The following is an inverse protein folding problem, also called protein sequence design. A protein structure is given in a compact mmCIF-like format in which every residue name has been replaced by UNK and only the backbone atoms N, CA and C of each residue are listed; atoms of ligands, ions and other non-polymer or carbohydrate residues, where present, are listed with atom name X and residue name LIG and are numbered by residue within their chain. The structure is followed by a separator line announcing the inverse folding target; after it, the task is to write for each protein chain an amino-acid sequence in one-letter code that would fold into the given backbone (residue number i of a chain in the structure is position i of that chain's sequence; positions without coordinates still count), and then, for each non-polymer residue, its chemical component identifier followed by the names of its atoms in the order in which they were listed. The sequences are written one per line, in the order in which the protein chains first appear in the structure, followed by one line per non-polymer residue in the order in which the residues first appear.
data_IF_479055221198
#
_entry.id   IF_479055221198
#
_cell.length_a   1.000
_cell.length_b   1.000
_cell.length_c   1.000
_cell.angle_alpha   90.00
_cell.angle_beta   90.00
_cell.angle_gamma   90.00
#
_symmetry.space_group_name_H-M   'P 1'
#
loop_
_entity.id
_entity.type
_entity.pdbx_description
1 polymer ?
#
# COMPACT_ATOMS: atom_id res chain seq x y z
N UNK A 1 3.82 0.99 7.37
CA UNK A 1 2.95 0.92 6.31
C UNK A 1 3.02 1.72 5.06
N UNK A 2 3.08 1.54 4.08
CA UNK A 2 3.72 0.92 2.47
C UNK A 2 3.28 2.97 2.18
N UNK A 3 1.54 3.40 2.32
CA UNK A 3 1.78 4.71 2.68
C UNK A 3 2.59 5.80 3.06
N UNK A 4 3.88 5.28 3.92
CA UNK A 4 4.87 6.22 4.16
C UNK A 4 5.96 5.71 3.73
N UNK A 5 6.17 5.09 3.48
CA UNK A 5 7.37 4.18 2.86
C UNK A 5 7.43 4.75 1.48
N UNK A 6 6.43 5.16 0.30
CA UNK A 6 6.30 5.50 -0.43
C UNK A 6 6.38 6.94 -0.99
N UNK A 7 5.73 7.59 -0.08
CA UNK A 7 6.10 9.08 0.00
C UNK A 7 7.50 9.39 0.56
N UNK A 8 7.78 8.81 1.72
CA UNK A 8 9.38 9.13 1.73
C UNK A 8 10.49 8.50 0.76
N UNK A 9 10.14 7.85 0.03
CA UNK A 9 10.97 7.05 -1.30
C UNK A 9 11.16 8.55 -2.54
N UNK A 10 9.24 9.15 -2.43
CA UNK A 10 9.28 10.72 -3.15
C UNK A 10 10.18 11.40 -2.88
N UNK A 11 10.23 11.72 -1.31
CA UNK A 11 10.32 13.09 -0.82
C UNK A 11 12.11 12.36 -0.95
N UNK A 12 12.84 12.12 -1.04
CA UNK A 12 14.66 11.58 -1.36
C UNK A 12 14.56 11.66 -2.22
N UNK A 13 13.69 11.43 -3.29
CA UNK A 13 14.11 11.75 -5.07
C UNK A 13 13.80 13.38 -5.46
N UNK A 14 13.30 14.00 -4.50
CA UNK A 14 12.47 15.32 -4.96
C UNK A 14 11.52 15.70 -5.59
N UNK A 15 10.35 14.44 -5.72
CA UNK A 15 9.60 14.55 -6.26
C UNK A 15 7.96 15.22 -5.12
N UNK A 16 8.35 15.10 -4.14
CA UNK A 16 7.40 15.89 -3.19
C UNK A 16 8.45 16.25 -1.94
N UNK A 17 8.13 17.21 -0.89
CA UNK A 17 8.96 18.18 0.03
C UNK A 17 9.74 17.17 0.77
N UNK A 18 10.88 17.55 0.75
CA UNK A 18 11.66 16.30 1.78
C UNK A 18 11.83 16.11 3.21
N UNK A 19 11.00 17.39 3.65
CA UNK A 19 10.92 17.63 4.77
C UNK A 19 9.64 16.80 5.27
N UNK A 20 8.51 16.09 4.29
CA UNK A 20 7.21 15.50 4.66
C UNK A 20 6.62 16.91 5.03
N UNK A 21 6.69 18.24 5.12
CA UNK A 21 5.43 19.31 5.20
C UNK A 21 5.24 19.93 4.11
N UNK A 22 3.83 20.18 5.21
CA UNK A 22 2.66 20.63 4.09
C UNK A 22 2.03 20.26 2.59
N UNK A 23 2.09 19.12 2.62
CA UNK A 23 1.61 18.46 1.65
C UNK A 23 0.15 18.52 1.13
N UNK A 24 -0.08 19.23 0.43
CA UNK A 24 -1.00 19.60 -0.87
C UNK A 24 -2.08 18.99 -1.37
N UNK A 25 -3.31 18.41 -2.04
CA UNK A 25 -3.66 17.90 -3.69
C UNK A 25 -2.79 17.75 -4.38
N UNK A 26 -2.88 19.61 -4.84
CA UNK A 26 -1.89 19.82 -5.92
C UNK A 26 -0.44 19.44 -6.04
N UNK A 27 -0.15 19.23 -4.53
CA UNK A 27 1.61 18.89 -4.73
C UNK A 27 2.03 17.48 -5.26
N UNK A 28 0.51 16.42 -4.34
CA UNK A 28 0.83 15.45 -4.20
C UNK A 28 0.47 15.07 -6.07
N UNK A 29 -0.59 15.66 -6.98
CA UNK A 29 -0.77 15.27 -8.10
C UNK A 29 0.41 15.61 -8.85
N UNK A 30 1.26 16.23 -8.74
CA UNK A 30 2.00 16.57 -9.68
C UNK A 30 3.49 15.48 -9.42
N UNK A 31 3.52 15.58 -7.89
CA UNK A 31 5.03 14.28 -7.10
C UNK A 31 4.29 13.12 -7.61
N UNK A 32 3.47 12.31 -7.51
CA UNK A 32 2.96 11.05 -7.16
C UNK A 32 2.98 10.61 -8.86
N UNK A 33 2.14 11.81 -10.09
CA UNK A 33 2.34 11.21 -11.30
C UNK A 33 3.83 11.33 -12.03
N UNK A 34 4.58 11.77 -11.63
CA UNK A 34 6.09 12.11 -12.22
C UNK A 34 6.91 10.88 -11.98
N UNK A 35 7.01 10.84 -10.07
CA UNK A 35 7.65 10.02 -9.57
C UNK A 35 6.94 8.35 -9.56
N UNK A 36 5.83 7.61 -9.63
CA UNK A 36 5.29 6.86 -10.27
C UNK A 36 4.15 6.53 -10.74
N UNK A 37 3.82 7.84 -11.79
CA UNK A 37 2.43 7.43 -12.59
C UNK A 37 1.48 6.90 -11.92
N UNK A 38 1.15 7.67 -10.94
CA UNK A 38 -0.20 7.57 -10.21
C UNK A 38 -1.26 8.12 -10.89
N UNK A 39 -2.56 7.66 -11.72
CA UNK A 39 -3.61 8.67 -11.57
C UNK A 39 -4.12 9.78 -10.67
N UNK A 40 -4.98 10.67 -11.26
CA UNK A 40 -5.43 11.88 -10.27
C UNK A 40 -6.37 10.95 -9.55
N UNK A 41 -7.36 10.22 -9.79
CA UNK A 41 -8.24 9.62 -9.02
C UNK A 41 -7.88 8.61 -7.73
N UNK A 42 -6.79 7.80 -7.83
CA UNK A 42 -5.77 7.35 -6.98
C UNK A 42 -4.95 8.47 -5.58
N UNK A 43 -4.77 9.78 -6.84
CA UNK A 43 -3.55 10.61 -5.61
C UNK A 43 -4.77 11.14 -4.99
N UNK A 44 -6.10 11.82 -5.57
CA UNK A 44 -7.13 12.52 -4.22
C UNK A 44 -7.65 11.64 -3.15
N UNK A 45 -8.08 10.59 -3.58
CA UNK A 45 -7.94 9.59 -2.71
C UNK A 45 -7.26 8.99 -1.54
N UNK A 46 -5.82 9.16 -1.77
CA UNK A 46 -5.32 9.29 -0.72
C UNK A 46 -4.59 10.01 -0.56
N UNK A 47 -4.67 11.53 -1.31
CA UNK A 47 -4.21 12.28 -0.31
C UNK A 47 -5.33 12.81 0.83
N UNK A 48 -6.52 12.85 -0.24
CA UNK A 48 -7.90 13.12 1.13
C UNK A 48 -7.85 12.43 2.28
N UNK A 49 -7.73 11.13 2.40
CA UNK A 49 -7.44 10.40 3.24
C UNK A 49 -5.98 11.10 4.49
N UNK A 50 -4.82 11.57 3.88
CA UNK A 50 -4.19 12.11 4.56
C UNK A 50 -4.71 13.58 4.94
N UNK A 51 -5.45 14.62 4.16
CA UNK A 51 -6.12 15.75 4.83
C UNK A 51 -6.49 15.15 6.16
N UNK A 52 -7.61 13.99 6.29
CA UNK A 52 -8.46 13.83 7.54
C UNK A 52 -7.25 13.28 8.73
N UNK A 53 -5.90 13.16 8.07
CA UNK A 53 -5.23 12.90 9.42
C UNK A 53 -4.84 14.13 10.06
N UNK A 54 -4.80 15.30 9.56
CA UNK A 54 -4.32 16.34 9.57
C UNK A 54 -5.05 16.90 10.91
N UNK A 55 -4.67 17.68 11.74
CA UNK A 55 -4.99 18.32 12.98
C UNK A 55 -5.71 19.46 12.90
N UNK A 56 -5.49 20.01 11.36
CA UNK A 56 -6.26 20.86 10.98
C UNK A 56 -8.06 20.41 9.09
N UNK A 57 -8.44 19.68 9.37
CA UNK A 57 -8.41 19.12 8.03
C UNK A 57 -8.54 19.52 6.74
N UNK A 58 -9.53 20.74 7.40
CA UNK A 58 -9.38 22.22 6.26
C UNK A 58 -8.66 22.89 6.07
N UNK A 59 -7.34 23.07 6.61
CA UNK A 59 -6.51 23.85 5.86
C UNK A 59 -6.10 23.47 4.63
N UNK A 60 -6.21 22.45 4.07
CA UNK A 60 -5.57 22.14 3.01
C UNK A 60 -4.19 21.24 2.39
N UNK A 61 -3.71 21.14 3.84
CA UNK A 61 -2.45 20.27 3.66
C UNK A 61 -2.57 19.34 5.31
N UNK A 62 -1.00 18.43 4.84
CA UNK A 62 -1.30 17.73 6.15
C UNK A 62 0.55 17.77 6.45
N UNK A 63 1.30 16.85 7.26
CA UNK A 63 2.86 16.26 6.94
C UNK A 63 2.27 14.46 7.16
N UNK A 64 3.34 14.36 6.92
CA UNK A 64 3.71 12.85 6.99
C UNK A 64 3.86 11.85 7.99
N UNK A 65 4.12 13.19 9.51
CA UNK A 65 4.28 12.42 10.49
C UNK A 65 2.71 12.59 10.99
N UNK A 66 1.30 13.38 10.58
CA UNK A 66 -0.08 13.21 10.83
C UNK A 66 -0.43 11.82 10.67
N UNK A 67 0.00 11.35 9.28
CA UNK A 67 -0.45 9.75 8.76
C UNK A 67 0.00 8.30 9.74
N UNK A 68 0.97 8.81 11.35
CA UNK A 68 0.92 7.93 12.16
C UNK A 68 -0.39 8.01 12.94
N UNK A 69 -0.99 8.18 12.69
CA UNK A 69 -2.16 8.52 14.35
C UNK A 69 -2.65 6.98 13.93
N UNK A 70 -2.74 6.01 14.79
CA UNK A 70 -3.07 5.02 14.75
C UNK A 70 -3.94 4.54 14.94
N UNK A 71 -4.60 4.17 14.29
CA UNK A 71 -6.03 3.07 13.60
C UNK A 71 -6.93 4.34 12.98
N UNK A 72 -6.25 5.63 12.52
CA UNK A 72 -6.63 6.52 12.05
C UNK A 72 -6.18 7.57 10.92
N UNK A 73 -6.11 7.86 9.70
CA UNK A 73 -7.67 7.25 8.89
C UNK A 73 -7.19 5.78 7.94
N UNK A 74 -5.63 5.93 7.97
CA UNK A 74 -4.65 5.19 6.87
C UNK A 74 -4.00 3.96 8.05
N UNK A 75 -3.27 4.67 9.29
CA UNK A 75 -2.51 3.89 10.21
C UNK A 75 -3.37 2.77 10.06
N UNK A 76 -3.13 0.75 10.34
CA UNK A 76 -2.87 0.00 10.99
C UNK A 76 -2.52 -1.10 11.43
N UNK A 77 -2.74 -2.16 12.20
CA UNK A 77 -2.35 -3.18 12.13
C UNK A 77 -1.92 -4.60 11.71
N UNK A 78 -0.75 -5.03 11.53
CA UNK A 78 -0.34 -5.88 10.48
C UNK A 78 0.06 -5.60 9.48
N UNK A 79 0.89 -4.43 9.53
CA UNK A 79 2.00 -3.85 8.80
C UNK A 79 3.30 -4.73 7.83
N UNK A 80 3.35 -4.71 6.94
CA UNK A 80 4.49 -5.60 6.33
C UNK A 80 5.63 -5.46 6.66
N UNK A 81 6.01 -3.94 7.53
CA UNK A 81 7.27 -3.35 7.68
C UNK A 81 7.34 -2.46 8.95
N UNK A 82 6.71 -2.39 9.52
CA UNK A 82 6.46 -1.69 10.88
C UNK A 82 6.12 -2.71 11.95
N UNK A 83 5.89 -2.78 13.03
CA UNK A 83 5.73 -2.98 14.01
C UNK A 83 4.17 -2.72 14.30
N UNK A 84 3.47 -3.40 15.27
CA UNK A 84 1.87 -3.23 15.71
C UNK A 84 2.41 -1.86 16.92
N UNK A 85 1.44 -0.79 16.97
CA UNK A 85 1.69 0.52 17.88
C UNK A 85 1.38 -0.26 19.53
N UNK A 86 0.64 -1.21 19.74
CA UNK A 86 0.37 -2.01 21.10
C UNK A 86 1.75 -2.87 21.37
N UNK A 87 2.98 -3.21 20.91
CA UNK A 87 3.88 -3.96 20.77
C UNK A 87 5.36 -2.90 20.60
N UNK A 88 4.81 -1.98 20.74
CA UNK A 88 6.18 -0.86 20.35
C UNK A 88 5.57 0.71 19.33
N UNK A 89 7.28 0.77 18.95
CA UNK A 89 7.22 2.20 18.43
C UNK A 89 6.81 1.74 16.85
N UNK A 90 5.73 2.15 16.06
CA UNK A 90 5.14 1.74 14.96
C UNK A 90 5.85 2.29 13.67
N UNK A 91 6.91 3.68 14.03
CA UNK A 91 7.10 4.40 13.55
C UNK A 91 7.93 4.22 11.94
N UNK A 92 9.30 3.66 13.24
CA UNK A 92 10.63 3.01 11.91
C UNK A 92 10.47 1.77 11.36
N UNK A 93 10.71 1.46 10.45
CA UNK A 93 11.27 0.09 9.99
C UNK A 93 11.64 -0.67 10.54
N UNK A 94 10.78 -1.80 10.48
CA UNK A 94 10.90 -3.29 11.25
C UNK A 94 11.24 -4.13 10.81
N UNK A 95 12.61 -4.75 10.83
CA UNK A 95 13.05 -5.67 10.32
C UNK A 95 12.68 -6.58 10.66
N UNK A 96 12.96 -7.29 11.48
CA UNK A 96 11.59 -8.83 11.82
C UNK A 96 10.58 -9.26 11.02
N UNK A 97 9.33 -8.05 11.10
CA UNK A 97 8.65 -8.10 10.47
C UNK A 97 8.66 -8.10 9.03
N UNK A 98 9.48 -7.38 8.04
CA UNK A 98 10.48 -7.24 6.37
C UNK A 98 10.34 -8.39 6.23
N UNK A 99 11.30 -9.07 7.39
CA UNK A 99 11.64 -10.52 6.91
C UNK A 99 11.24 -11.40 7.10
N UNK A 100 10.06 -11.42 7.58
CA UNK A 100 8.52 -12.39 7.65
C UNK A 100 8.03 -12.38 6.82
N UNK A 101 7.68 -11.31 6.36
CA UNK A 101 7.00 -10.94 4.70
C UNK A 101 7.97 -11.57 3.85
N UNK A 102 9.11 -10.25 3.54
CA UNK A 102 9.97 -10.93 2.10
C UNK A 102 10.61 -12.32 2.04
N UNK A 103 10.77 -12.91 2.92
CA UNK A 103 10.72 -14.55 3.39
C UNK A 103 9.57 -15.69 2.43
N UNK A 104 8.84 -14.94 2.12
CA UNK A 104 7.77 -15.50 1.19
C UNK A 104 8.28 -15.95 -0.08
N UNK A 105 9.01 -15.03 -0.21
CA UNK A 105 9.57 -14.83 -1.92
C UNK A 105 11.43 -14.99 -2.05
N UNK A 106 11.69 -16.16 -0.95
CA UNK A 106 13.09 -16.89 -1.43
C UNK A 106 13.07 -17.55 -2.22
N UNK A 107 13.93 -17.86 -3.09
CA UNK A 107 14.86 -18.38 -4.21
C UNK A 107 13.92 -17.51 -5.63
N UNK A 108 12.76 -16.54 -5.50
CA UNK A 108 12.17 -15.73 -6.45
C UNK A 108 12.86 -14.46 -7.00
N UNK A 109 12.94 -14.48 -8.63
CA UNK A 109 13.65 -13.32 -8.66
C UNK A 109 12.46 -11.91 -8.67
N UNK A 110 11.17 -12.66 -9.08
CA UNK A 110 10.15 -11.54 -9.05
C UNK A 110 8.78 -12.00 -7.82
N UNK A 111 8.18 -10.70 -7.75
CA UNK A 111 6.71 -11.16 -6.66
C UNK A 111 5.67 -11.98 -7.68
N UNK A 112 4.73 -12.57 -6.85
CA UNK A 112 3.54 -12.88 -7.44
C UNK A 112 2.71 -12.53 -6.42
N UNK A 113 1.34 -12.24 -6.97
CA UNK A 113 -0.07 -12.27 -6.20
C UNK A 113 -0.06 -13.44 -5.25
N UNK A 114 -0.34 -14.46 -5.59
CA UNK A 114 -0.32 -15.93 -4.12
C UNK A 114 0.75 -15.88 -3.66
N UNK A 115 2.27 -15.52 -3.64
CA UNK A 115 2.92 -15.14 -2.84
C UNK A 115 2.52 -14.25 -1.89
N UNK A 116 2.65 -12.55 -2.50
CA UNK A 116 2.34 -11.65 -1.71
C UNK A 116 0.89 -11.78 -0.80
N UNK A 117 -0.26 -12.76 -1.31
CA UNK A 117 -1.19 -12.48 -0.18
C UNK A 117 -1.10 -13.91 0.76
N UNK A 118 -0.21 -14.65 0.39
CA UNK A 118 0.31 -15.29 2.00
C UNK A 118 1.01 -14.61 2.28
N UNK A 119 2.36 -14.04 2.45
CA UNK A 119 2.98 -13.37 3.37
C UNK A 119 2.11 -12.16 3.97
N UNK A 120 0.67 -11.42 3.86
CA UNK A 120 0.32 -10.95 3.67
C UNK A 120 -0.55 -11.44 5.13
N UNK A 121 -1.02 -12.31 4.65
CA UNK A 121 -1.73 -13.13 5.92
C UNK A 121 -0.95 -13.91 6.52
N UNK A 122 0.75 -14.25 6.63
CA UNK A 122 0.87 -14.07 7.24
C UNK A 122 1.22 -13.10 8.83
N UNK A 123 1.28 -11.97 8.46
CA UNK A 123 1.55 -10.83 8.49
C UNK A 123 0.32 -10.57 9.94
N UNK A 124 -0.96 -10.46 9.16
CA UNK A 124 -2.07 -10.88 9.66
C UNK A 124 -2.18 -11.69 11.05
N UNK A 125 -1.64 -13.03 10.32
CA UNK A 125 -1.94 -13.88 11.67
C UNK A 125 -1.24 -13.83 13.03
N UNK A 126 0.37 -13.51 12.50
CA UNK A 126 1.35 -12.64 13.23
C UNK A 126 0.38 -11.90 14.23
N UNK A 127 0.16 -10.78 13.77
CA UNK A 127 -0.50 -9.66 14.41
C UNK A 127 -1.69 -9.74 15.10
N UNK A 128 -2.43 -10.84 15.40
CA UNK A 128 -3.78 -11.16 15.86
C UNK A 128 -3.67 -12.61 16.90
N UNK A 129 -2.52 -13.17 17.20
CA UNK A 129 -1.99 -13.77 18.26
C UNK A 129 -0.58 -13.28 19.02
N UNK A 130 -0.12 -12.31 18.74
CA UNK A 130 0.97 -11.65 19.43
C UNK A 130 0.14 -9.66 20.25
N UNK A 131 -0.87 -9.56 19.37
CA UNK A 131 -0.65 -8.03 19.33
C UNK A 131 -1.93 -7.96 21.04
N UNK A 132 -2.08 -7.17 21.58
CA UNK A 132 -2.67 -7.58 22.44
C UNK A 132 -4.71 -6.91 22.39
N UNK A 133 -3.92 -5.59 21.62
CA UNK A 133 -4.89 -5.01 21.28
C UNK A 133 -5.40 -5.03 20.02
N UNK A 134 -4.82 -6.19 19.08
CA UNK A 134 -5.41 -6.22 17.82
C UNK A 134 -6.26 -5.62 17.22
N UNK A 135 -6.60 -4.29 16.45
CA UNK A 135 -7.78 -4.11 15.42
C UNK A 135 -7.37 -4.29 13.57
N UNK A 136 -8.02 -4.94 13.43
CA UNK A 136 -8.32 -5.88 12.47
C UNK A 136 -10.27 -5.53 11.66
N UNK A 137 -10.32 -4.59 11.13
CA UNK A 137 -11.87 -4.69 10.52
C UNK A 137 -11.96 -4.38 8.54
N UNK A 138 -12.77 -3.78 8.41
CA UNK A 138 -12.91 -3.93 6.80
C UNK A 138 -12.18 -2.60 6.34
N UNK A 139 -12.12 -1.62 7.17
CA UNK A 139 -11.11 -1.04 7.25
C UNK A 139 -9.92 -0.80 6.91
N UNK A 140 -9.05 -1.52 7.54
CA UNK A 140 -7.75 -2.01 8.10
C UNK A 140 -7.67 -3.51 6.93
N UNK A 141 -8.64 -4.25 6.45
CA UNK A 141 -8.66 -5.02 5.39
C UNK A 141 -8.38 -4.36 4.11
N UNK A 142 -8.79 -3.33 3.74
CA UNK A 142 -8.76 -2.41 2.52
C UNK A 142 -7.12 -2.00 2.85
N UNK A 143 -6.81 -1.08 3.37
CA UNK A 143 -5.50 -0.41 3.37
C UNK A 143 -4.48 -1.45 3.12
N UNK A 144 -4.62 -2.79 4.13
CA UNK A 144 -3.51 -3.54 4.17
C UNK A 144 -3.48 -4.21 2.74
N UNK A 145 -4.75 -4.32 2.59
CA UNK A 145 -4.59 -5.25 0.69
C UNK A 145 -3.91 -4.28 -0.26
N UNK A 146 -4.59 -2.88 -0.14
CA UNK A 146 -4.44 -1.77 -1.05
C UNK A 146 -3.18 -1.43 -0.83
N UNK A 147 -2.09 -1.15 0.00
CA UNK A 147 -1.02 -1.38 0.16
C UNK A 147 0.20 -2.36 -0.22
N UNK A 148 -0.53 -3.71 -0.15
CA UNK A 148 0.16 -4.65 -1.03
C UNK A 148 0.24 -4.83 -2.70
N UNK A 149 -1.01 -4.36 -3.10
CA UNK A 149 -1.28 -3.63 -4.62
C UNK A 149 -0.66 -2.24 -4.95
N UNK A 150 0.07 -1.27 -4.15
CA UNK A 150 0.20 -0.20 -4.19
C UNK A 150 2.02 -1.15 -4.79
N UNK A 151 2.16 -1.72 -3.86
CA UNK A 151 4.01 -1.54 -3.89
C UNK A 151 4.10 -2.66 -5.14
N UNK A 152 3.06 -4.00 -5.61
CA UNK A 152 3.51 -4.58 -6.43
C UNK A 152 3.21 -3.69 -8.07
N UNK A 153 2.31 -2.96 -8.19
CA UNK A 153 2.13 -1.90 -9.14
C UNK A 153 3.08 -1.22 -9.36
N UNK A 154 3.44 -0.09 -8.33
CA UNK A 154 4.52 0.34 -8.41
C UNK A 154 6.06 0.33 -8.92
N UNK A 155 5.95 -1.22 -8.47
CA UNK A 155 7.62 -1.89 -8.81
C UNK A 155 7.18 -2.29 -10.19
N UNK A 156 6.63 -2.90 -10.34
CA UNK A 156 6.30 -3.59 -11.50
C UNK A 156 5.14 -2.94 -12.96
N UNK A 157 3.92 -2.92 -12.83
CA UNK A 157 2.89 -3.08 -13.69
C UNK A 157 1.33 -2.87 -12.98
N UNK A 158 0.41 -2.08 -13.76
CA UNK A 158 -0.93 -2.15 -13.15
C UNK A 158 -1.77 -3.17 -12.98
N UNK A 159 -1.12 -4.33 -13.86
CA UNK A 159 -1.73 -5.55 -14.14
C UNK A 159 -1.09 -6.94 -13.71
N UNK A 160 0.21 -7.30 -14.22
CA UNK A 160 0.64 -8.43 -13.58
C UNK A 160 1.36 -8.64 -11.94
N UNK A 161 1.29 -7.36 -11.36
CA UNK A 161 2.69 -7.41 -9.88
C UNK A 161 3.55 -8.49 -9.88
N UNK A 162 4.43 -8.41 -11.20
CA UNK A 162 5.75 -8.94 -11.30
C UNK A 162 6.33 -8.36 -11.01
N UNK A 163 6.76 -7.15 -9.42
CA UNK A 163 8.09 -6.61 -9.33
C UNK A 163 9.18 -7.48 -9.15
N UNK A 164 10.27 -6.95 -9.89
CA UNK A 164 11.54 -8.14 -9.25
C UNK A 164 11.92 -7.22 -7.72
N UNK A 165 12.27 -8.36 -7.21
CA UNK A 165 12.58 -8.54 -6.04
C UNK A 165 13.34 -7.76 -5.60
N UNK A 166 14.78 -7.25 -6.23
CA UNK A 166 15.55 -5.92 -6.02
C UNK A 166 14.95 -5.05 -5.76
N UNK A 167 13.91 -4.41 -6.73
CA UNK A 167 13.49 -3.14 -6.90
C UNK A 167 12.33 -2.81 -5.00
N UNK A 168 11.55 -3.93 -5.35
CA UNK A 168 10.97 -4.25 -3.72
C UNK A 168 11.93 -3.88 -2.80
N UNK A 169 12.90 -4.70 -2.16
CA UNK A 169 13.83 -4.43 -1.22
C UNK A 169 14.47 -3.03 -1.16
N UNK A 170 14.51 -2.53 -2.13
CA UNK A 170 15.51 -1.38 -2.24
C UNK A 170 14.17 0.14 -2.21
N UNK A 171 13.13 -0.18 -1.94
CA UNK A 171 11.69 0.25 -2.27
C UNK A 171 11.83 0.10 -0.40
N UNK A 172 11.72 -0.62 0.42
CA UNK A 172 11.40 -0.72 1.82
C UNK A 172 12.49 -0.73 2.74
N UNK A 173 13.89 -1.42 2.19
CA UNK A 173 15.11 -1.60 3.11
C UNK A 173 15.68 -0.30 2.90
N UNK A 174 15.51 0.74 1.80
CA UNK A 174 16.52 2.05 1.67
C UNK A 174 15.74 2.85 1.51
N UNK A 175 14.39 3.16 1.02
CA UNK A 175 13.52 4.49 0.70
C UNK A 175 13.76 4.70 -0.39
N UNK A 176 13.77 4.04 -1.07
CA UNK A 176 14.73 4.69 -2.54
C UNK A 176 13.88 4.06 -3.69
N UNK A 177 13.36 4.81 -4.71
CA UNK A 177 13.35 4.54 -5.93
C UNK A 177 14.46 3.71 -6.81
N UNK A 178 14.10 2.88 -7.15
CA UNK A 178 15.37 1.75 -7.96
C UNK A 178 15.82 1.87 -9.20
N UNK A 179 15.85 3.22 -9.11
CA UNK A 179 16.71 3.51 -10.87
C UNK A 179 17.59 2.80 -11.06
N UNK A 180 18.65 3.34 -10.05
CA UNK A 180 19.82 2.54 -10.70
C UNK A 180 20.01 0.94 -10.53
N UNK A 181 18.55 0.38 -10.75
CA UNK A 181 18.87 -0.84 -10.80
C UNK A 181 18.08 -1.22 -12.10
N UNK A 182 17.95 0.05 -13.11
CA UNK A 182 16.96 0.01 -14.03
C UNK A 182 15.33 0.20 -13.98
N UNK A 183 14.79 0.26 -12.79
CA UNK A 183 13.14 0.10 -12.67
C UNK A 183 13.29 1.95 -13.33
N UNK A 184 11.92 1.79 -13.92
CA UNK A 184 10.89 3.05 -14.29
C UNK A 184 9.62 2.90 -13.94
N UNK A 185 8.85 4.22 -13.82
CA UNK A 185 7.37 4.01 -13.55
C UNK A 185 6.90 3.06 -14.48
N UNK A 186 6.07 2.84 -14.57
CA UNK A 186 4.97 2.26 -15.21
C UNK A 186 4.41 2.47 -16.66
N UNK A 187 4.68 2.40 -17.92
CA UNK A 187 3.98 3.53 -18.92
C UNK A 187 2.04 3.52 -18.41
N UNK A 188 1.58 2.45 -18.36
CA UNK A 188 0.44 2.54 -17.89
C UNK A 188 0.30 2.78 -16.38
N UNK A 189 -0.84 4.04 -16.04
CA UNK A 189 -1.18 4.99 -14.56
C UNK A 189 -1.58 4.12 -13.70
N UNK A 190 -1.54 4.13 -12.24
CA UNK A 190 -1.90 3.21 -11.55
C UNK A 190 -3.19 4.46 -11.03
N UNK A 191 -4.48 3.47 -11.40
CA UNK A 191 -5.52 4.18 -10.54
C UNK A 191 -6.08 3.83 -9.75
N UNK A 192 -7.51 4.18 -8.91
CA UNK A 192 -8.23 3.54 -8.36
C UNK A 192 -8.66 2.19 -8.86
N UNK A 193 -9.04 2.07 -10.16
CA UNK A 193 -9.65 0.99 -11.22
C UNK A 193 -8.51 -0.30 -10.77
N UNK A 194 -7.33 -0.08 -11.53
CA UNK A 194 -6.23 -0.64 -11.21
C UNK A 194 -5.81 -1.26 -10.21
N UNK A 195 -5.74 -0.53 -8.74
CA UNK A 195 -6.01 -0.93 -7.91
C UNK A 195 -6.84 -1.92 -6.83
N UNK A 196 -8.30 -1.38 -7.19
CA UNK A 196 -9.40 -2.43 -7.11
C UNK A 196 -8.91 -4.11 -7.90
N UNK A 197 -8.65 -3.80 -8.79
CA UNK A 197 -8.45 -5.00 -9.70
C UNK A 197 -7.63 -6.24 -8.70
N UNK A 198 -6.73 -4.96 -8.59
CA UNK A 198 -5.16 -6.27 -8.25
C UNK A 198 -5.70 -5.99 -6.22
N UNK A 199 -6.05 -5.83 -5.85
CA UNK A 199 -7.02 -5.53 -4.27
C UNK A 199 -7.62 -7.07 -4.12
N UNK A 200 -8.59 -6.82 -5.60
CA UNK A 200 -9.31 -8.39 -5.88
C UNK A 200 -8.52 -9.72 -5.78
N UNK A 201 -7.89 -9.99 -7.03
CA UNK A 201 -7.05 -10.95 -6.99
C UNK A 201 -6.17 -11.08 -5.77
N UNK A 202 -5.74 -10.40 -5.22
CA UNK A 202 -5.08 -10.58 -3.71
C UNK A 202 -6.01 -11.31 -2.69
N UNK A 203 -7.04 -10.76 -2.72
CA UNK A 203 -8.48 -11.79 -2.12
C UNK A 203 -8.72 -12.90 -2.64
N UNK A 204 -8.87 -13.49 -3.59
CA UNK A 204 -9.55 -14.20 -4.32
C UNK A 204 -8.49 -15.33 -3.94
N UNK A 205 -7.28 -15.52 -3.91
CA UNK A 205 -6.36 -16.20 -2.96
C UNK A 205 -5.76 -16.29 -1.82
N UNK A 206 -6.05 -15.83 -1.06
CA UNK A 206 -6.14 -15.15 0.11
C UNK A 206 -6.52 -16.19 1.19
N UNK A 207 -6.00 -16.74 1.77
CA UNK A 207 -6.35 -17.35 3.18
C UNK A 207 -6.94 -16.80 3.99
N UNK A 208 -7.12 -15.42 4.53
CA UNK A 208 -7.58 -14.83 5.22
C UNK A 208 -8.54 -15.03 5.54
N UNK A 209 -9.76 -15.27 6.58
CA UNK A 209 -10.66 -15.40 7.13
C UNK A 209 -11.85 -14.13 6.49
N UNK A 210 -12.45 -13.53 5.66
CA UNK A 210 -12.71 -12.28 5.32
C UNK A 210 -14.40 -12.42 5.54
N UNK A 211 -14.39 -11.29 6.72
CA UNK A 211 -15.89 -11.22 7.08
C UNK A 211 -17.08 -11.13 5.61
N UNK A 212 -18.36 -11.50 5.69
CA UNK A 212 -19.47 -11.73 5.08
C UNK A 212 -19.87 -10.48 4.44
N UNK A 213 -19.44 -9.54 5.03
CA UNK A 213 -19.73 -7.92 4.68
C UNK A 213 -18.73 -8.02 3.60
N UNK A 214 -17.42 -7.93 3.66
CA UNK A 214 -16.14 -7.68 2.85
C UNK A 214 -16.32 -8.56 1.47
N UNK A 215 -16.48 -10.06 1.94
CA UNK A 215 -17.17 -11.02 0.34
C UNK A 215 -18.16 -9.87 -0.52
N UNK A 216 -19.28 -9.77 0.54
CA UNK A 216 -20.04 -9.23 -0.65
C UNK A 216 -19.89 -7.58 -1.68
N UNK A 217 -18.99 -6.97 -0.66
CA UNK A 217 -18.69 -5.84 -1.83
C UNK A 217 -17.30 -6.34 -2.81
N UNK A 218 -16.31 -7.31 -2.62
CA UNK A 218 -15.74 -8.12 -3.50
C UNK A 218 -16.47 -9.20 -4.48
N UNK A 219 -17.60 -9.48 -4.33
CA UNK A 219 -18.12 -9.95 -5.24
C UNK A 219 -19.08 -9.45 -6.12
N UNK A 220 -19.60 -8.20 -5.47
CA UNK A 220 -20.25 -7.00 -6.37
C UNK A 220 -19.13 -6.54 -8.14
N UNK A 221 -18.10 -6.19 -6.91
CA UNK A 221 -16.72 -5.54 -7.84
C UNK A 221 -16.70 -6.42 -9.18
N UNK A 222 -16.77 -7.88 -9.01
CA UNK A 222 -16.02 -8.68 -9.99
C UNK A 222 -17.25 -9.05 -10.59
N UNK A 223 -18.53 -9.17 -10.55
CA UNK A 223 -20.01 -9.08 -11.22
C UNK A 223 -19.94 -7.96 -11.73
N UNK A 224 -20.12 -6.85 -11.64
CA UNK A 224 -19.65 -5.39 -12.40
C UNK A 224 -19.10 -5.65 -13.85
N UNK A 225 -17.63 -6.11 -12.96
CA UNK A 225 -16.31 -5.45 -14.25
C UNK A 225 -16.28 -6.97 -15.25
N UNK A 226 -17.16 -8.20 -14.75
CA UNK A 226 -17.13 -9.11 -15.40
C UNK A 226 -18.68 -8.97 -16.38
N UNK A 227 -19.40 -8.59 -15.77
CA UNK A 227 -20.81 -7.85 -16.40
C UNK A 227 -20.81 -6.39 -17.40
N UNK A 228 -19.87 -5.91 -17.22
CA UNK A 228 -19.45 -4.68 -18.25
C UNK A 228 -18.59 -5.35 -19.61
N UNK A 229 -18.05 -6.37 -19.35
CA UNK A 229 -17.33 -6.75 -20.77
C UNK A 229 -18.63 -7.80 -21.47
N UNK A 230 -19.59 -8.17 -21.16
CA UNK A 230 -20.55 -8.51 -22.25
C UNK A 230 -21.73 -7.84 -23.00
N UNK A 231 -21.62 -6.31 -22.37
CA UNK A 231 -22.40 -5.31 -23.08
C UNK A 231 -22.09 -4.53 -24.21
N UNK A 232 -20.74 -4.93 -24.78
CA UNK A 232 -19.87 -4.28 -25.94
C UNK A 232 -20.03 -5.27 -27.29
#
# INVERSE_FOLDING_TARGET
VVCRLTPSALANHGFIHHDGRNMTIPHLLKGLAEGLNMGADFTVAVGGAGLLSSPNPLGGSFDLNDLDQHNFPIEHDASMSRQDAALGNDQPFYNPNWQQYIGFFDGKTVTDIPTASKAKFARYSDSLKNNPDFTYGPREAVFSYGENAIYLQAMSDPVSGNAKISYVRSLFEQEKLPYALGWRPSKAPITLASLGVMVTQLFAVSPEPISEGLRIVVYATIYSLCYSQYIR
#
